data_IF_952547836633
#
_entry.id   IF_952547836633
#
_cell.length_a   1.000
_cell.length_b   1.000
_cell.length_c   1.000
_cell.angle_alpha   90.00
_cell.angle_beta   90.00
_cell.angle_gamma   90.00
#
_symmetry.space_group_name_H-M   'P 1'
#
loop_
_entity.id
_entity.type
_entity.pdbx_description
1 polymer ?
#
# COMPACT_ATOMS: atom_id res chain seq x y z
N UNK A 1 -15.50 2.38 -10.53
CA UNK A 1 -15.36 1.59 -10.09
C UNK A 1 -16.81 1.23 -9.18
N UNK A 2 -17.41 2.21 -8.38
CA UNK A 2 -18.50 1.85 -7.89
C UNK A 2 -19.66 1.86 -8.68
N UNK A 3 -19.73 2.06 -10.05
CA UNK A 3 -21.25 1.63 -10.88
C UNK A 3 -20.76 0.31 -11.23
N UNK A 4 -19.74 -0.15 -11.45
CA UNK A 4 -19.71 -0.98 -11.75
C UNK A 4 -19.99 -2.24 -10.89
N UNK A 5 -19.57 -2.20 -9.21
CA UNK A 5 -20.22 -3.04 -8.28
C UNK A 5 -21.86 -2.99 -8.33
N UNK A 6 -22.01 -1.64 -8.46
CA UNK A 6 -23.84 -1.49 -8.54
C UNK A 6 -24.31 -2.55 -9.69
N UNK A 7 -23.55 -2.38 -10.95
CA UNK A 7 -24.40 -3.67 -12.08
C UNK A 7 -24.34 -4.75 -11.65
N UNK A 8 -23.77 -5.47 -10.57
CA UNK A 8 -22.98 -6.68 -10.48
C UNK A 8 -23.91 -7.05 -8.66
N UNK A 9 -24.21 -5.99 -7.79
CA UNK A 9 -24.76 -6.51 -6.50
C UNK A 9 -25.97 -5.56 -6.54
N UNK A 10 -26.31 -4.98 -7.51
CA UNK A 10 -27.30 -3.91 -7.20
C UNK A 10 -27.19 -2.89 -6.76
N UNK A 11 -28.11 -1.51 -7.02
CA UNK A 11 -28.64 -0.27 -7.05
C UNK A 11 -28.06 0.25 -5.75
N UNK A 12 -28.46 -0.80 -4.47
CA UNK A 12 -27.74 -0.01 -3.38
C UNK A 12 -26.59 -0.58 -2.84
N UNK A 13 -25.55 -1.32 -3.57
CA UNK A 13 -23.89 -1.50 -3.47
C UNK A 13 -23.59 -0.24 -3.44
N UNK A 14 -22.41 0.20 -2.23
CA UNK A 14 -21.06 1.18 -2.06
C UNK A 14 -20.15 0.35 -1.87
N UNK A 15 -19.21 0.57 -2.30
CA UNK A 15 -17.74 0.43 -2.82
C UNK A 15 -17.11 0.37 -1.53
N UNK A 16 -16.99 1.02 -0.65
CA UNK A 16 -16.31 1.46 0.41
C UNK A 16 -16.99 0.47 1.63
N UNK A 17 -17.96 0.22 1.66
CA UNK A 17 -18.98 -0.65 2.36
C UNK A 17 -18.22 -1.88 1.79
N UNK A 18 -18.09 -2.50 0.79
CA UNK A 18 -17.78 -3.88 0.11
C UNK A 18 -16.22 -3.70 0.90
N UNK A 19 -15.48 -2.46 0.68
CA UNK A 19 -14.27 -2.54 1.09
C UNK A 19 -14.03 -2.79 2.78
N UNK A 20 -14.72 -1.99 3.45
CA UNK A 20 -15.03 -2.31 4.88
C UNK A 20 -15.50 -4.17 5.20
N UNK A 21 -16.20 -4.79 4.97
CA UNK A 21 -16.94 -5.70 4.90
C UNK A 21 -16.14 -6.95 4.55
N UNK A 22 -15.04 -6.83 3.28
CA UNK A 22 -14.39 -8.07 2.34
C UNK A 22 -13.31 -7.59 2.60
N UNK A 23 -12.77 -6.63 2.77
CA UNK A 23 -11.35 -6.37 3.34
C UNK A 23 -10.74 -5.80 4.37
N UNK A 24 -11.42 -5.00 4.81
CA UNK A 24 -10.51 -4.52 6.17
C UNK A 24 -11.58 -4.81 7.55
N UNK A 25 -12.60 -5.69 7.82
CA UNK A 25 -13.06 -6.66 9.17
C UNK A 25 -11.88 -7.72 8.42
N UNK A 26 -11.74 -8.76 8.10
CA UNK A 26 -11.17 -10.00 7.90
C UNK A 26 -9.69 -9.62 8.50
N UNK A 27 -8.64 -8.18 8.48
CA UNK A 27 -7.73 -7.97 8.58
C UNK A 27 -7.78 -7.15 10.37
N UNK A 28 -8.99 -6.96 10.89
CA UNK A 28 -9.63 -6.65 12.24
C UNK A 28 -9.30 -5.04 11.98
N UNK A 29 -9.24 -4.25 11.09
CA UNK A 29 -9.27 -3.03 11.44
C UNK A 29 -10.43 -2.22 11.95
N UNK A 30 -9.96 -0.97 13.00
CA UNK A 30 -10.64 -0.29 13.73
C UNK A 30 -12.10 0.28 12.92
N UNK A 31 -13.33 0.54 13.71
CA UNK A 31 -14.05 0.86 13.28
C UNK A 31 -14.37 2.69 13.23
N UNK A 32 -13.26 2.74 13.18
CA UNK A 32 -13.14 4.63 13.14
C UNK A 32 -12.36 4.91 10.96
N UNK A 33 -12.24 3.62 10.76
CA UNK A 33 -11.63 3.70 9.45
C UNK A 33 -13.23 4.16 8.56
N UNK A 34 -12.68 5.41 7.96
CA UNK A 34 -13.94 6.25 6.81
C UNK A 34 -13.31 6.86 5.79
N UNK A 35 -14.02 7.47 4.96
CA UNK A 35 -13.42 7.80 3.98
C UNK A 35 -14.38 9.04 3.52
N UNK A 36 -14.39 10.68 3.43
CA UNK A 36 -14.57 11.49 3.08
C UNK A 36 -16.05 11.37 1.94
N UNK A 37 -16.56 11.65 1.64
CA UNK A 37 -17.72 11.57 0.49
C UNK A 37 -18.31 12.59 -0.46
N UNK A 38 -18.82 12.48 -1.77
CA UNK A 38 -18.98 13.46 -2.42
C UNK A 38 -20.46 14.48 -1.69
N UNK A 39 -20.73 15.60 -2.03
CA UNK A 39 -21.66 16.34 -1.34
C UNK A 39 -21.17 16.63 0.74
N UNK A 40 -20.22 16.46 1.08
CA UNK A 40 -19.96 16.11 2.39
C UNK A 40 -22.05 15.21 2.91
N UNK A 41 -22.01 13.94 2.04
CA UNK A 41 -23.78 13.27 2.47
C UNK A 41 -22.84 12.03 2.81
N UNK A 42 -23.67 10.73 3.19
CA UNK A 42 -23.58 9.65 3.84
C UNK A 42 -24.23 8.70 2.42
N UNK A 43 -24.97 9.04 1.37
CA UNK A 43 -25.11 8.86 -0.04
C UNK A 43 -24.43 9.57 -0.55
N UNK A 44 -23.60 10.27 -0.81
CA UNK A 44 -22.62 10.24 -1.49
C UNK A 44 -21.68 9.46 -1.84
N UNK A 45 -20.54 9.61 -2.98
CA UNK A 45 -20.26 8.80 -3.53
C UNK A 45 -18.80 8.78 -2.82
N UNK A 46 -17.81 7.44 -2.32
CA UNK A 46 -16.97 7.80 -0.98
C UNK A 46 -15.61 7.97 -2.21
N UNK A 47 -14.26 8.46 -1.59
CA UNK A 47 -13.37 9.52 -2.48
C UNK A 47 -12.50 7.65 -2.13
N UNK A 48 -11.82 7.50 -3.18
CA UNK A 48 -10.61 6.26 -2.72
C UNK A 48 -8.93 6.74 -2.85
N UNK A 49 -9.26 8.21 -3.72
CA UNK A 49 -7.54 8.71 -4.07
C UNK A 49 -6.60 9.72 -3.34
N UNK A 50 -7.94 9.85 -1.97
CA UNK A 50 -7.19 10.64 -1.06
C UNK A 50 -8.58 10.68 0.24
N UNK A 51 -8.35 11.38 1.34
CA UNK A 51 -9.27 11.60 2.19
C UNK A 51 -9.67 10.01 3.19
N UNK A 52 -8.99 9.43 2.95
CA UNK A 52 -8.94 8.21 4.13
C UNK A 52 -8.51 8.28 5.46
N UNK A 53 -9.15 8.14 6.48
CA UNK A 53 -8.77 8.09 8.47
C UNK A 53 -8.83 7.19 8.57
N UNK A 54 -7.53 7.19 9.21
CA UNK A 54 -6.67 5.57 9.75
C UNK A 54 -6.03 5.96 10.97
N UNK A 55 -6.21 4.91 12.14
CA UNK A 55 -5.30 4.59 13.21
C UNK A 55 -3.99 4.69 12.70
N UNK A 56 -2.77 4.57 13.77
CA UNK A 56 -1.78 4.42 13.30
C UNK A 56 -1.60 2.78 13.41
N UNK A 57 -2.44 1.60 14.25
CA UNK A 57 -2.75 0.83 14.34
C UNK A 57 -3.73 -0.30 12.87
N UNK A 58 -4.66 0.75 12.29
CA UNK A 58 -4.90 1.03 11.24
C UNK A 58 -4.47 0.65 10.02
N UNK A 59 -3.42 1.32 10.11
CA UNK A 59 -2.14 1.59 8.54
C UNK A 59 -1.07 0.32 8.58
N UNK A 60 -0.88 -0.21 10.01
CA UNK A 60 -0.36 -1.24 10.11
C UNK A 60 -0.34 -2.38 9.63
N UNK A 61 -1.72 -2.80 10.33
CA UNK A 61 -2.44 -3.47 9.47
C UNK A 61 -2.59 -3.99 8.34
N UNK A 62 -2.93 -2.90 7.66
CA UNK A 62 -2.76 -2.77 6.32
C UNK A 62 -1.49 -3.29 5.29
N UNK A 63 -0.43 -2.65 6.08
CA UNK A 63 0.38 -3.32 5.48
C UNK A 63 1.00 -4.29 5.79
N UNK A 64 0.95 -4.51 7.00
CA UNK A 64 1.43 -6.50 7.32
C UNK A 64 0.77 -7.60 6.51
N UNK A 65 -0.25 -7.07 5.76
CA UNK A 65 -1.43 -7.33 5.43
C UNK A 65 -1.53 -7.70 3.79
N UNK A 66 -1.09 -6.77 3.26
CA UNK A 66 0.15 -6.43 1.45
C UNK A 66 1.34 -6.83 1.98
N UNK A 67 2.53 -6.91 3.00
CA UNK A 67 3.69 -6.94 2.76
C UNK A 67 4.03 -8.33 3.43
N UNK A 68 3.42 -8.80 4.45
CA UNK A 68 4.01 -9.92 5.21
C UNK A 68 2.78 -10.93 5.48
N UNK A 69 1.79 -10.98 4.60
CA UNK A 69 0.68 -12.30 4.93
C UNK A 69 0.25 -12.37 3.16
N UNK A 70 0.69 -11.72 2.52
CA UNK A 70 0.32 -11.95 0.91
C UNK A 70 -0.98 -11.78 0.73
N UNK A 71 -1.66 -11.34 1.23
CA UNK A 71 -3.20 -10.75 1.06
C UNK A 71 -4.11 -11.73 1.79
N UNK A 72 -3.34 -12.27 2.61
CA UNK A 72 -4.11 -13.75 3.39
C UNK A 72 -4.77 -13.23 4.84
N UNK A 73 -6.18 -13.66 4.99
CA UNK A 73 -6.10 -13.10 6.28
C UNK A 73 -6.94 -14.46 7.04
N UNK A 74 -6.56 -14.29 8.08
CA UNK A 74 -7.04 -15.81 8.51
C UNK A 74 -7.20 -16.71 7.99
N UNK A 75 -5.94 -17.30 7.45
CA UNK A 75 -6.31 -18.30 6.49
C UNK A 75 -6.61 -18.62 5.30
N UNK A 76 -7.91 -17.37 4.96
CA UNK A 76 -7.84 -17.30 3.29
C UNK A 76 -7.34 -16.09 2.70
N UNK A 77 -7.33 -16.21 1.62
CA UNK A 77 -6.76 -15.39 0.68
C UNK A 77 -8.01 -14.48 0.15
N UNK A 78 -7.71 -13.28 -0.04
CA UNK A 78 -8.74 -12.06 0.08
C UNK A 78 -8.22 -11.30 -1.19
N UNK A 79 -6.59 -11.16 -0.84
CA UNK A 79 -6.54 -10.39 -2.74
C UNK A 79 -6.05 -11.67 -3.70
N UNK A 80 -5.92 -10.62 -4.55
CA UNK A 80 -5.62 -11.99 -5.76
C UNK A 80 -4.20 -11.92 -5.88
N UNK A 81 -3.84 -13.14 -5.99
CA UNK A 81 -2.46 -13.12 -5.99
C UNK A 81 -1.17 -12.76 -7.16
N UNK A 82 -1.56 -12.71 -7.51
CA UNK A 82 -0.70 -11.77 -9.12
C UNK A 82 -0.69 -11.12 -9.13
N UNK A 83 -1.72 -9.88 -9.07
CA UNK A 83 -1.91 -8.41 -8.81
C UNK A 83 -1.11 -8.23 -7.47
N UNK A 84 -1.40 -8.92 -6.29
CA UNK A 84 -0.38 -8.30 -5.45
C UNK A 84 1.05 -8.37 -5.33
N UNK A 85 1.30 -9.43 -6.68
CA UNK A 85 3.08 -9.82 -6.33
C UNK A 85 3.52 -8.79 -7.32
N UNK A 86 2.57 -8.54 -8.42
CA UNK A 86 2.76 -7.15 -9.16
C UNK A 86 3.35 -5.91 -8.46
N UNK A 87 2.14 -5.66 -7.72
CA UNK A 87 2.02 -4.54 -6.99
C UNK A 87 3.21 -4.36 -6.04
N UNK A 88 3.78 -5.56 -5.09
CA UNK A 88 4.75 -5.86 -4.02
C UNK A 88 5.92 -5.89 -5.10
N UNK A 89 5.98 -6.05 -6.76
CA UNK A 89 7.46 -5.92 -7.16
C UNK A 89 8.03 -7.47 -7.13
N UNK A 90 7.41 -8.22 -6.77
CA UNK A 90 7.64 -9.99 -6.74
C UNK A 90 7.31 -10.65 -7.88
N UNK A 91 6.86 -10.41 -9.13
CA UNK A 91 6.55 -10.58 -10.35
C UNK A 91 8.02 -9.81 -11.53
N UNK A 92 8.90 -10.11 -11.77
CA UNK A 92 9.70 -9.26 -12.60
C UNK A 92 9.18 -9.66 -13.71
N UNK A 93 8.40 -10.18 -14.34
CA UNK A 93 7.37 -10.19 -15.78
C UNK A 93 6.40 -9.16 -15.59
N UNK A 94 5.91 -8.51 -14.71
CA UNK A 94 5.14 -7.40 -14.47
C UNK A 94 5.32 -6.37 -13.43
N UNK A 95 6.41 -5.63 -13.41
CA UNK A 95 6.56 -4.15 -12.42
C UNK A 95 6.03 -2.94 -12.89
N UNK A 96 5.33 -3.20 -13.87
CA UNK A 96 4.49 -1.93 -13.91
C UNK A 96 5.20 -0.39 -15.21
N UNK A 97 4.73 0.10 -14.66
CA UNK A 97 5.50 1.56 -15.66
C UNK A 97 6.52 2.19 -15.08
N UNK A 98 7.25 3.42 -15.91
CA UNK A 98 8.33 3.84 -15.12
C UNK A 98 7.82 5.03 -14.79
N UNK A 99 8.00 5.98 -14.14
CA UNK A 99 7.82 7.18 -13.69
C UNK A 99 8.46 8.18 -14.10
N UNK A 100 8.16 9.47 -14.95
CA UNK A 100 9.29 10.34 -15.36
C UNK A 100 9.65 11.36 -14.67
N UNK A 101 9.62 11.44 -13.11
CA UNK A 101 10.49 12.26 -12.12
C UNK A 101 11.83 12.11 -11.76
N UNK A 102 12.32 12.95 -11.24
CA UNK A 102 13.64 12.54 -11.02
C UNK A 102 14.24 11.69 -10.67
N UNK A 103 13.74 11.00 -9.78
CA UNK A 103 13.62 9.68 -9.45
C UNK A 103 12.82 9.05 -9.62
N UNK A 104 14.07 7.91 -10.22
CA UNK A 104 13.27 6.94 -11.19
C UNK A 104 12.84 6.19 -10.14
N UNK A 105 11.43 5.79 -10.00
CA UNK A 105 10.61 4.68 -9.71
C UNK A 105 9.20 3.98 -10.37
N UNK A 106 8.92 2.61 -10.55
CA UNK A 106 8.23 2.18 -10.70
C UNK A 106 6.83 2.23 -10.31
N UNK A 107 5.56 2.23 -10.92
CA UNK A 107 4.23 2.32 -10.57
C UNK A 107 3.23 1.08 -11.01
N UNK A 108 2.68 0.80 -10.14
CA UNK A 108 1.50 -1.08 -10.17
C UNK A 108 0.56 -0.54 -9.22
N UNK A 109 -1.10 -1.41 -9.90
CA UNK A 109 -1.78 -1.40 -9.33
C UNK A 109 -2.23 -0.22 -7.77
N UNK A 110 -1.71 1.30 -8.14
CA UNK A 110 -1.74 2.05 -7.22
C UNK A 110 -0.51 2.10 -6.17
N UNK A 111 0.61 1.81 -6.15
CA UNK A 111 1.94 1.43 -5.66
C UNK A 111 2.68 2.07 -6.29
N UNK A 112 3.46 2.94 -5.57
CA UNK A 112 5.17 3.44 -6.46
C UNK A 112 6.20 2.22 -5.75
N UNK A 113 7.14 2.00 -6.64
CA UNK A 113 8.07 1.26 -5.94
C UNK A 113 9.57 1.97 -6.40
N UNK A 114 10.55 1.53 -5.11
CA UNK A 114 11.96 2.06 -5.65
C UNK A 114 12.93 0.66 -5.89
N UNK A 115 13.81 0.74 -6.98
CA UNK A 115 14.67 -0.41 -7.06
C UNK A 115 15.94 -0.15 -6.69
N UNK A 116 16.21 -0.35 -5.06
CA UNK A 116 17.16 0.15 -4.22
C UNK A 116 18.66 -1.02 -5.16
N UNK A 117 19.36 0.14 -6.18
CA UNK A 117 20.58 -0.83 -6.59
C UNK A 117 21.74 -0.87 -5.55
N UNK A 118 23.22 -1.52 -5.75
CA UNK A 118 24.35 -1.44 -5.45
C UNK A 118 25.11 -0.30 -5.72
N UNK A 119 24.46 0.56 -7.26
CA UNK A 119 25.15 1.62 -7.61
C UNK A 119 24.65 2.59 -7.24
N UNK A 120 23.49 3.08 -6.50
CA UNK A 120 22.61 3.74 -5.67
C UNK A 120 23.11 3.70 -4.08
N UNK A 121 22.90 2.94 -3.84
CA UNK A 121 23.50 2.15 -2.62
C UNK A 121 24.31 1.34 -2.19
N UNK A 122 25.42 1.76 -1.97
CA UNK A 122 27.19 1.00 -1.98
C UNK A 122 26.90 -0.22 -0.33
N UNK A 123 26.18 0.42 0.39
CA UNK A 123 26.05 -0.62 1.35
C UNK A 123 24.99 -2.30 1.29
N UNK A 124 24.85 -2.18 -0.35
CA UNK A 124 24.01 -3.51 -0.31
C UNK A 124 24.59 -4.28 -1.38
N UNK A 125 24.59 -5.78 -0.89
CA UNK A 125 25.19 -6.45 -2.18
C UNK A 125 24.63 -7.14 -3.37
N UNK A 126 23.14 -6.54 -3.57
CA UNK A 126 22.05 -7.15 -4.36
C UNK A 126 21.60 -5.74 -4.75
N UNK A 127 20.31 -5.45 -5.83
CA UNK A 127 18.95 -4.97 -5.70
C UNK A 127 17.67 -5.58 -5.42
N UNK A 128 17.22 -4.67 -4.73
CA UNK A 128 15.49 -5.26 -4.29
C UNK A 128 14.53 -4.20 -4.43
N UNK A 129 13.62 -4.82 -4.57
CA UNK A 129 12.56 -3.39 -4.49
C UNK A 129 11.70 -3.28 -3.24
N UNK A 130 11.62 -2.02 -2.81
CA UNK A 130 10.72 -1.28 -2.05
C UNK A 130 9.43 -0.67 -2.31
N UNK A 131 8.31 -1.29 -2.58
CA UNK A 131 6.97 -0.92 -2.77
C UNK A 131 6.65 0.04 -1.97
N UNK A 132 5.59 1.06 -2.08
CA UNK A 132 5.77 2.48 -1.23
C UNK A 132 4.24 2.93 -1.34
N UNK A 133 3.66 3.36 -0.58
CA UNK A 133 2.49 4.37 -0.68
C UNK A 133 2.96 6.10 -0.32
N UNK A 134 2.71 6.78 -1.08
CA UNK A 134 3.03 8.37 -1.19
C UNK A 134 1.39 8.78 -0.76
N UNK A 135 1.30 10.00 -0.03
CA UNK A 135 0.33 10.77 0.09
C UNK A 135 0.94 12.51 0.95
N UNK A 136 0.17 13.08 0.56
CA UNK A 136 -0.14 14.08 0.38
C UNK A 136 0.59 15.14 1.61
N UNK A 137 0.87 16.22 2.03
CA UNK A 137 1.35 16.69 3.10
C UNK A 137 2.64 15.45 3.63
N UNK A 138 3.29 14.34 3.49
CA UNK A 138 4.37 13.84 4.06
C UNK A 138 3.80 12.62 4.19
N UNK A 139 2.83 11.72 3.95
CA UNK A 139 2.29 10.72 4.16
C UNK A 139 3.41 9.41 3.32
N UNK A 140 3.94 8.48 4.14
CA UNK A 140 4.77 7.21 3.36
C UNK A 140 4.05 5.96 4.11
N UNK A 141 3.90 4.95 3.20
CA UNK A 141 3.72 3.34 4.08
C UNK A 141 5.08 2.59 2.94
N UNK A 142 6.41 2.46 3.70
CA UNK A 142 7.58 1.98 2.90
C UNK A 142 7.51 0.52 3.51
N UNK A 143 7.44 -0.61 2.53
CA UNK A 143 7.13 -2.03 2.61
C UNK A 143 8.35 -2.97 2.29
N UNK A 144 9.15 -3.19 3.34
CA UNK A 144 10.80 -4.30 2.42
C UNK A 144 10.38 -5.26 2.30
N UNK A 145 11.66 -5.89 1.28
CA UNK A 145 11.48 -7.43 1.12
C UNK A 145 11.53 -7.97 1.90
N UNK A 146 11.86 -8.26 3.85
CA UNK A 146 11.89 -8.88 4.35
C UNK A 146 10.67 -9.20 5.07
N UNK A 147 9.84 -8.34 4.99
CA UNK A 147 8.23 -8.26 5.77
C UNK A 147 8.43 -7.12 6.67
N UNK A 148 9.44 -6.43 6.87
CA UNK A 148 9.06 -5.13 7.57
C UNK A 148 8.29 -3.59 6.66
N UNK A 149 7.73 -2.93 7.84
CA UNK A 149 7.45 -1.75 7.76
C UNK A 149 7.67 -0.49 8.27
N UNK A 150 8.21 0.71 7.50
CA UNK A 150 8.13 1.66 7.81
C UNK A 150 7.09 2.66 7.10
N UNK A 151 6.66 3.66 8.57
CA UNK A 151 5.46 4.62 7.96
C UNK A 151 5.71 5.97 9.05
N UNK A 152 4.89 6.86 8.06
CA UNK A 152 5.47 7.91 9.24
C UNK A 152 3.90 8.97 8.39
N UNK A 153 3.23 9.71 9.19
CA UNK A 153 2.39 10.37 8.59
C UNK A 153 2.70 12.05 9.22
N UNK A 154 3.23 13.26 8.08
CA UNK A 154 3.16 14.48 8.49
C UNK A 154 2.71 15.63 7.90
N UNK A 155 2.70 17.21 8.30
CA UNK A 155 1.87 17.39 7.25
C UNK A 155 3.50 18.59 7.39
N UNK A 156 4.76 18.18 6.87
CA UNK A 156 6.04 18.97 6.84
C UNK A 156 6.37 19.07 5.24
N UNK A 157 6.01 18.41 4.24
CA UNK A 157 6.06 17.93 2.78
C UNK A 157 7.19 17.26 2.81
N UNK A 158 7.56 16.20 4.00
CA UNK A 158 8.90 15.33 3.82
C UNK A 158 8.54 14.14 3.60
N UNK A 159 8.87 13.17 2.35
CA UNK A 159 8.99 12.17 2.09
C UNK A 159 10.06 11.16 1.79
N UNK A 160 11.59 11.21 3.02
CA UNK A 160 12.51 10.73 3.10
C UNK A 160 12.52 9.51 4.09
N UNK A 161 12.66 7.92 3.73
CA UNK A 161 12.45 6.84 3.82
C UNK A 161 13.56 5.72 4.09
N UNK A 162 14.43 6.32 3.11
CA UNK A 162 15.87 5.50 2.52
C UNK A 162 16.42 5.14 4.16
N UNK A 163 16.71 6.52 5.02
CA UNK A 163 17.41 5.48 6.16
C UNK A 163 16.62 4.64 6.87
N UNK A 164 15.19 4.77 7.55
CA UNK A 164 14.67 3.47 7.95
C UNK A 164 14.44 2.52 7.01
N UNK A 165 14.42 2.42 5.85
CA UNK A 165 14.94 1.28 4.96
C UNK A 165 16.23 0.14 5.61
N UNK A 166 17.17 1.26 5.40
CA UNK A 166 18.51 0.91 5.78
C UNK A 166 18.84 0.40 6.97
N UNK A 167 17.96 0.74 8.55
CA UNK A 167 18.18 0.10 9.72
C UNK A 167 17.53 -0.88 9.35
N UNK A 168 15.85 -1.16 8.89
CA UNK A 168 15.21 -2.61 8.70
C UNK A 168 16.23 -3.49 8.29
N UNK A 169 17.00 -3.68 7.36
CA UNK A 169 18.08 -4.32 6.85
C UNK A 169 18.59 -5.47 8.16
N UNK A 170 18.58 -4.48 9.28
CA UNK A 170 19.18 -5.61 10.69
C UNK A 170 18.35 -5.99 11.12
N UNK A 171 16.82 -6.27 11.26
CA UNK A 171 16.06 -7.01 11.42
C UNK A 171 16.14 -8.42 10.71
N UNK A 172 16.41 -8.50 9.28
CA UNK A 172 16.60 -9.20 8.49
C UNK A 172 16.89 -9.19 7.13
N UNK A 173 18.57 -9.69 6.80
CA UNK A 173 18.79 -9.19 5.76
C UNK A 173 18.29 -9.13 4.25
N UNK A 174 17.87 -7.86 3.47
CA UNK A 174 17.30 -8.28 1.97
C UNK A 174 18.20 -9.10 1.13
N UNK A 175 19.45 -8.50 1.31
CA UNK A 175 20.71 -9.83 0.17
C UNK A 175 21.39 -10.78 1.18
N UNK A 176 20.63 -12.05 0.76
CA UNK A 176 21.43 -13.32 1.66
C UNK A 176 22.70 -13.80 1.05
#
# INVERSE_FOLDING_TARGET
MNNYLQSQEGSGADIFTMMKNEVYAPINLSAGVSTIRTDNSSAGSPFGGYGLFWTRDDIAKVAKFLNADNGIANGTQILQPDMLADSMQDDASDRGLDTTGSVAFKYNNAFWAKNMTPSEFSQYSCSFWVPFMSGYGGITVAMAPNGATYYYFSDNEEFSWYNPVHEMNKLSPYCP
#
